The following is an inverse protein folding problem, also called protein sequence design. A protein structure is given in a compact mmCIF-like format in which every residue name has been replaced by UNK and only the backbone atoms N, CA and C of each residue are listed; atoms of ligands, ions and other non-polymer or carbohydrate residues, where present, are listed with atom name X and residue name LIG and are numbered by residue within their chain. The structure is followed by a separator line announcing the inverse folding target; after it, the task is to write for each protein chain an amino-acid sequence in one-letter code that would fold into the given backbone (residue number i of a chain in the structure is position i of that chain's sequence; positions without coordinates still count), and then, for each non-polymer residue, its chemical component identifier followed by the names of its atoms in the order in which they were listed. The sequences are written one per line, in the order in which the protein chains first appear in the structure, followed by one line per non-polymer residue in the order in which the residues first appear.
data_IF_749144506581
#
_entry.id   IF_749144506581
#
_cell.length_a   1.000
_cell.length_b   1.000
_cell.length_c   1.000
_cell.angle_alpha   90.00
_cell.angle_beta   90.00
_cell.angle_gamma   90.00
#
_symmetry.space_group_name_H-M   'P 1'
#
loop_
_entity.id
_entity.type
_entity.pdbx_description
1 polymer ?
#
# COMPACT_ATOMS: atom_id res chain seq x y z
N UNK A 1 -39.54 -11.17 13.67
CA UNK A 1 -38.68 -10.15 13.04
C UNK A 1 -37.33 -10.11 13.32
N UNK A 2 -36.42 -10.13 12.30
CA UNK A 2 -35.14 -10.42 12.72
C UNK A 2 -34.41 -9.33 13.17
N UNK A 3 -33.95 -9.48 14.12
CA UNK A 3 -33.20 -8.30 14.81
C UNK A 3 -31.88 -8.30 14.01
N UNK A 4 -31.68 -8.18 13.10
CA UNK A 4 -29.87 -8.45 12.35
C UNK A 4 -29.59 -6.75 12.31
N UNK A 5 -28.20 -6.48 12.67
CA UNK A 5 -27.61 -5.50 12.60
C UNK A 5 -27.27 -4.58 13.68
N UNK A 6 -27.62 -4.69 14.90
CA UNK A 6 -26.53 -4.25 15.94
C UNK A 6 -25.35 -3.97 15.21
N UNK A 7 -25.06 -3.20 15.35
CA UNK A 7 -23.32 -2.38 14.53
C UNK A 7 -22.59 -3.04 15.74
N UNK A 8 -21.94 -3.46 15.38
CA UNK A 8 -20.71 -4.45 15.63
C UNK A 8 -19.72 -4.02 16.13
N UNK A 9 -19.80 -3.48 17.22
CA UNK A 9 -18.87 -2.39 18.07
C UNK A 9 -17.71 -3.72 18.62
N UNK A 10 -16.92 -4.55 18.11
CA UNK A 10 -16.07 -5.70 18.63
C UNK A 10 -15.01 -4.81 19.29
N UNK A 11 -14.18 -4.84 20.31
CA UNK A 11 -13.15 -4.75 20.13
C UNK A 11 -11.65 -4.99 19.63
N UNK A 12 -10.93 -3.89 19.34
CA UNK A 12 -9.47 -4.32 18.90
C UNK A 12 -9.23 -5.45 18.57
N UNK A 13 -9.54 -6.05 19.65
CA UNK A 13 -8.86 -7.99 19.58
C UNK A 13 -9.48 -8.26 19.03
N UNK A 14 -11.40 -8.54 19.15
CA UNK A 14 -12.02 -9.53 18.21
C UNK A 14 -11.54 -9.32 16.54
N UNK A 15 -11.38 -7.72 15.96
CA UNK A 15 -10.83 -8.04 14.87
C UNK A 15 -9.34 -7.81 14.50
N UNK A 16 -8.38 -8.11 15.21
CA UNK A 16 -6.90 -8.85 15.47
C UNK A 16 -7.23 -10.45 15.23
N UNK A 17 -8.32 -10.81 15.93
CA UNK A 17 -8.91 -12.19 15.78
C UNK A 17 -8.68 -12.77 14.67
N UNK A 18 -10.11 -11.54 14.36
CA UNK A 18 -10.99 -12.72 12.91
C UNK A 18 -9.76 -12.17 11.71
N UNK A 19 -8.90 -11.33 11.88
CA UNK A 19 -7.69 -11.11 11.00
C UNK A 19 -6.61 -12.08 11.15
N UNK A 20 -6.82 -12.51 12.15
CA UNK A 20 -5.68 -13.70 12.18
C UNK A 20 -6.61 -15.24 11.34
N UNK A 21 -7.72 -15.74 11.61
CA UNK A 21 -8.71 -16.49 11.43
C UNK A 21 -8.59 -16.41 9.65
N UNK A 22 -8.99 -15.39 9.25
CA UNK A 22 -9.03 -15.19 7.72
C UNK A 22 -7.78 -15.23 7.21
N UNK A 23 -6.98 -14.87 7.42
CA UNK A 23 -5.43 -15.10 7.15
C UNK A 23 -4.80 -16.60 7.22
N UNK A 24 -5.45 -17.19 8.41
CA UNK A 24 -4.95 -18.68 8.12
C UNK A 24 -6.31 -19.91 7.28
N UNK A 25 -7.21 -18.84 6.98
CA UNK A 25 -8.01 -19.92 5.96
C UNK A 25 -8.08 -19.30 5.08
N UNK A 26 -7.09 -18.54 4.37
CA UNK A 26 -7.20 -17.36 3.17
C UNK A 26 -8.35 -16.67 2.57
N UNK A 27 -9.47 -16.34 3.79
CA UNK A 27 -10.69 -15.80 3.32
C UNK A 27 -10.20 -14.19 3.18
N UNK A 28 -9.63 -14.13 1.93
CA UNK A 28 -9.73 -12.76 0.96
C UNK A 28 -10.94 -11.64 1.41
N UNK A 29 -11.96 -12.18 1.38
CA UNK A 29 -12.91 -10.88 1.49
C UNK A 29 -13.03 -10.95 3.19
N UNK A 30 -12.89 -11.96 3.99
CA UNK A 30 -12.92 -11.57 5.63
C UNK A 30 -11.67 -11.00 5.94
N UNK A 31 -10.15 -11.31 5.21
CA UNK A 31 -9.19 -10.30 5.30
C UNK A 31 -9.66 -8.81 5.21
N UNK A 32 -9.71 -8.57 3.78
CA UNK A 32 -10.24 -7.00 3.43
C UNK A 32 -11.25 -6.42 4.58
N UNK A 33 -12.40 -7.12 4.90
CA UNK A 33 -13.52 -6.44 5.74
C UNK A 33 -12.64 -6.39 7.07
N UNK A 34 -11.61 -7.15 7.46
CA UNK A 34 -10.84 -7.07 9.41
C UNK A 34 -9.66 -6.28 8.93
N UNK A 35 -9.58 -5.54 7.86
CA UNK A 35 -8.59 -4.40 7.84
C UNK A 35 -9.19 -3.27 7.59
N UNK A 36 -9.89 -3.18 7.02
CA UNK A 36 -10.66 -2.05 7.15
C UNK A 36 -11.32 -1.79 8.66
N UNK A 37 -11.73 -2.37 9.09
CA UNK A 37 -11.92 -2.47 10.41
C UNK A 37 -10.59 -1.89 11.33
N UNK A 38 -9.96 -2.50 11.35
CA UNK A 38 -8.79 -2.40 12.02
C UNK A 38 -8.24 -1.20 11.61
N UNK A 39 -8.72 0.02 10.43
CA UNK A 39 -7.90 1.62 10.16
C UNK A 39 -8.74 2.02 10.95
N UNK A 40 -10.12 1.57 11.45
CA UNK A 40 -11.06 2.48 12.03
C UNK A 40 -11.28 2.47 13.72
N UNK A 41 -10.02 1.31 13.97
CA UNK A 41 -9.78 1.59 15.60
C UNK A 41 -8.28 2.39 15.60
N UNK A 42 -8.77 3.01 16.85
CA UNK A 42 -7.41 4.00 17.04
C UNK A 42 -6.08 2.64 17.67
N UNK A 43 -5.71 2.24 16.94
CA UNK A 43 -4.36 1.67 17.03
C UNK A 43 -2.97 2.73 16.83
N UNK A 44 -1.99 2.74 17.47
CA UNK A 44 -0.87 3.34 16.69
C UNK A 44 -0.04 2.64 15.44
N UNK A 45 0.49 3.77 14.99
CA UNK A 45 0.91 3.20 13.56
C UNK A 45 1.71 2.39 13.61
N UNK A 46 2.48 2.13 14.66
CA UNK A 46 3.88 0.61 15.22
C UNK A 46 3.01 -0.41 15.04
N UNK A 47 1.84 0.04 16.20
CA UNK A 47 1.12 -1.44 16.68
C UNK A 47 0.23 -1.87 15.48
N UNK A 48 0.15 -1.26 14.38
CA UNK A 48 -1.00 -1.76 13.01
C UNK A 48 0.25 -2.22 12.46
N UNK A 49 1.38 -1.39 12.59
CA UNK A 49 2.29 -2.16 11.60
C UNK A 49 2.74 -2.84 11.39
N UNK A 50 2.87 -3.74 12.83
CA UNK A 50 3.27 -4.88 13.94
C UNK A 50 1.95 -6.08 13.50
N UNK A 51 0.90 -5.56 13.81
CA UNK A 51 -0.12 -6.40 13.60
C UNK A 51 -0.04 -6.93 11.85
N UNK A 52 0.18 -6.19 11.01
CA UNK A 52 -0.06 -6.17 9.57
C UNK A 52 1.49 -7.10 9.18
N UNK A 53 2.08 -6.91 9.32
CA UNK A 53 3.57 -7.96 9.46
C UNK A 53 3.08 -9.23 10.05
N UNK A 54 2.68 -9.32 11.42
CA UNK A 54 2.53 -10.79 11.73
C UNK A 54 1.34 -11.89 11.13
N UNK A 55 0.83 -10.47 10.78
CA UNK A 55 -0.84 -11.59 9.55
C UNK A 55 -0.32 -11.68 8.17
N UNK A 56 0.76 -11.38 7.15
CA UNK A 56 1.75 -10.89 6.37
C UNK A 56 0.46 -10.30 5.44
N UNK A 57 0.27 -9.19 5.84
CA UNK A 57 -0.90 -8.61 5.02
C UNK A 57 -0.32 -8.07 4.06
N UNK A 58 -1.41 -7.57 3.03
CA UNK A 58 -0.39 -7.32 1.37
C UNK A 58 0.57 -5.94 1.64
N UNK A 59 1.85 -5.88 0.87
CA UNK A 59 2.78 -4.57 1.01
C UNK A 59 2.08 -3.30 0.74
N UNK A 60 1.06 -3.29 -0.01
CA UNK A 60 0.11 -2.26 0.05
C UNK A 60 -0.80 -1.89 0.93
N UNK A 61 -0.78 -2.27 1.99
CA UNK A 61 -1.35 -1.88 3.23
C UNK A 61 -0.10 -1.63 4.54
N UNK A 62 1.08 -1.87 4.24
CA UNK A 62 2.11 -1.74 4.88
C UNK A 62 2.95 -0.56 4.51
N UNK A 63 3.07 -0.17 3.51
CA UNK A 63 3.94 1.07 2.78
C UNK A 63 3.14 1.87 3.62
N UNK A 64 1.64 2.51 3.54
CA UNK A 64 1.89 3.70 3.88
C UNK A 64 1.87 4.27 5.36
N UNK A 65 2.09 2.86 6.09
CA UNK A 65 1.93 3.12 7.79
C UNK A 65 4.02 2.82 7.91
N UNK A 66 4.76 2.43 6.71
CA UNK A 66 6.51 2.78 6.83
C UNK A 66 6.60 4.24 6.27
N UNK A 67 6.19 4.88 5.11
CA UNK A 67 5.84 6.27 4.68
C UNK A 67 5.72 7.43 6.00
N UNK A 68 4.52 6.80 7.05
CA UNK A 68 3.65 7.68 8.38
C UNK A 68 5.22 7.91 9.01
N UNK A 69 5.63 6.52 9.51
CA UNK A 69 7.26 6.56 10.26
C UNK A 69 8.26 7.22 9.89
N UNK A 70 8.30 7.06 8.78
CA UNK A 70 9.70 7.30 8.11
C UNK A 70 9.72 9.24 8.21
N UNK A 71 8.54 10.01 7.96
CA UNK A 71 8.34 11.53 7.40
C UNK A 71 8.04 11.78 8.81
N UNK A 72 7.97 10.89 9.83
CA UNK A 72 8.28 11.81 11.50
C UNK A 72 9.42 12.44 12.29
N UNK A 73 8.73 13.58 12.57
CA UNK A 73 10.53 14.06 12.97
C UNK A 73 11.06 13.07 14.06
N UNK A 74 10.85 12.69 14.68
CA UNK A 74 11.70 11.73 15.72
C UNK A 74 11.26 10.45 15.10
N UNK A 75 12.32 9.42 15.32
CA UNK A 75 12.55 8.08 14.86
C UNK A 75 11.86 7.40 15.71
N UNK A 76 11.43 6.00 15.30
CA UNK A 76 11.35 5.16 16.47
C UNK A 76 11.98 5.36 17.60
N UNK A 77 10.94 4.94 18.90
CA UNK A 77 11.31 5.25 20.57
C UNK A 77 11.97 3.19 20.28
N UNK A 78 12.97 3.54 21.61
CA UNK A 78 12.95 2.22 22.33
C UNK A 78 11.86 1.25 22.67
N UNK A 79 10.45 1.90 23.04
CA UNK A 79 9.41 1.21 22.85
C UNK A 79 8.96 0.71 22.04
N UNK A 80 8.76 1.03 20.85
CA UNK A 80 8.51 0.84 19.44
C UNK A 80 8.90 0.00 18.97
N UNK A 81 10.19 0.45 18.87
CA UNK A 81 11.17 -0.63 18.40
C UNK A 81 11.38 -1.94 19.04
N UNK A 82 11.16 -2.26 20.28
CA UNK A 82 10.60 -3.62 20.72
C UNK A 82 9.54 -4.23 20.23
N UNK A 83 8.01 -3.29 19.99
CA UNK A 83 7.12 -4.16 19.55
C UNK A 83 7.15 -4.64 18.22
N UNK A 84 7.76 -3.62 17.41
CA UNK A 84 8.05 -4.13 15.96
C UNK A 84 8.75 -4.95 15.45
N UNK A 85 9.75 -5.09 16.46
CA UNK A 85 11.30 -5.71 16.54
C UNK A 85 12.46 -4.82 15.62
N UNK A 86 13.81 -5.57 15.53
CA UNK A 86 15.03 -5.33 15.21
C UNK A 86 14.61 -4.66 13.67
N UNK A 87 14.50 -6.07 12.75
CA UNK A 87 14.44 -5.66 11.37
C UNK A 87 13.33 -5.07 10.85
N UNK A 88 12.17 -4.18 11.23
CA UNK A 88 11.52 -3.27 10.71
C UNK A 88 12.35 -1.79 11.16
N UNK A 89 12.97 -1.93 12.60
CA UNK A 89 12.99 -0.73 12.98
C UNK A 89 14.25 -0.44 12.02
N UNK A 90 15.26 -1.08 11.43
CA UNK A 90 16.16 -1.21 10.82
C UNK A 90 16.39 -0.69 9.50
N UNK A 91 14.74 -1.31 8.91
CA UNK A 91 14.27 -0.58 7.72
C UNK A 91 13.98 0.95 7.55
N UNK A 92 13.20 1.22 8.59
CA UNK A 92 12.75 2.38 9.07
C UNK A 92 14.30 3.59 8.98
N UNK A 93 15.32 3.07 10.30
CA UNK A 93 16.13 4.12 10.13
C UNK A 93 16.76 3.99 8.66
N UNK A 94 16.99 2.73 7.98
CA UNK A 94 17.96 2.77 6.65
C UNK A 94 17.10 3.63 5.58
N UNK A 95 15.80 3.54 5.72
CA UNK A 95 15.11 4.97 4.93
C UNK A 95 15.52 6.16 5.18
N UNK A 96 15.21 6.25 6.73
CA UNK A 96 15.55 7.99 7.21
C UNK A 96 17.26 8.26 7.15
N UNK A 97 17.88 7.86 7.16
CA UNK A 97 19.12 7.77 6.57
C UNK A 97 19.42 8.12 5.06
N UNK A 98 18.64 7.46 4.32
CA UNK A 98 18.85 7.60 3.12
C UNK A 98 18.26 9.00 2.70
N UNK A 99 17.07 9.23 3.13
CA UNK A 99 16.59 11.00 3.44
C UNK A 99 17.52 12.10 3.87
N UNK A 100 18.02 11.79 4.74
CA UNK A 100 18.96 12.83 4.97
C UNK A 100 20.26 12.79 4.15
N UNK A 101 20.64 11.88 3.30
CA UNK A 101 21.64 12.08 2.71
C UNK A 101 21.56 12.52 1.66
N UNK A 102 20.34 12.78 1.43
CA UNK A 102 20.07 13.98 -0.15
C UNK A 102 19.90 15.74 0.41
N UNK A 103 19.67 15.68 2.18
CA UNK A 103 19.21 16.65 2.84
C UNK A 103 20.33 17.03 3.59
N UNK A 104 21.68 17.55 2.95
CA UNK A 104 22.02 17.94 4.01
C UNK A 104 23.07 17.79 5.10
N UNK A 105 23.18 16.50 5.10
CA UNK A 105 24.07 15.91 6.88
C UNK A 105 23.45 15.04 7.52
N UNK A 106 24.10 14.22 8.08
CA UNK A 106 23.65 13.26 9.33
C UNK A 106 23.09 13.41 10.08
N UNK A 107 22.85 15.14 10.55
CA UNK A 107 22.17 15.04 11.74
C UNK A 107 20.80 16.07 11.75
N UNK A 108 20.68 15.74 10.63
CA UNK A 108 19.41 16.79 10.34
C UNK A 108 17.91 16.01 10.04
N UNK A 109 17.08 16.37 10.73
CA UNK A 109 15.53 15.39 11.03
C UNK A 109 15.02 15.35 9.10
N UNK A 110 14.56 14.96 9.03
CA UNK A 110 13.75 14.38 7.52
C UNK A 110 13.50 15.59 6.98
N UNK A 111 14.04 16.47 5.87
CA UNK A 111 13.67 17.66 5.77
C UNK A 111 12.48 18.21 5.86
N UNK A 112 11.60 19.05 6.29
CA UNK A 112 10.43 19.67 6.87
C UNK A 112 10.28 20.15 4.92
N UNK A 113 9.86 19.00 3.90
CA UNK A 113 9.63 19.15 2.39
C UNK A 113 10.22 18.43 1.58
N UNK A 114 10.67 17.23 2.24
CA UNK A 114 10.63 16.10 1.28
C UNK A 114 9.71 15.67 0.59
N UNK A 115 9.46 15.63 -0.66
CA UNK A 115 8.88 15.22 -1.54
C UNK A 115 8.40 13.88 -1.01
N UNK A 116 6.47 13.52 -1.37
CA UNK A 116 5.98 12.20 -1.33
C UNK A 116 7.00 11.24 -1.90
N UNK A 117 6.87 11.31 -2.94
CA UNK A 117 7.96 10.85 -4.00
C UNK A 117 9.18 10.18 -4.04
N UNK A 118 9.62 10.90 -3.11
CA UNK A 118 10.99 10.94 -2.55
C UNK A 118 11.05 9.85 -1.66
N UNK A 119 10.27 10.10 -0.72
CA UNK A 119 10.32 9.38 0.07
C UNK A 119 9.84 7.34 0.31
N UNK A 120 9.01 7.47 -0.90
CA UNK A 120 8.31 6.09 -1.67
C UNK A 120 9.45 5.24 -2.83
N UNK A 121 10.49 6.66 -3.01
CA UNK A 121 11.51 6.02 -3.46
C UNK A 121 12.51 4.92 -2.61
N UNK A 122 12.64 5.93 -1.83
CA UNK A 122 13.47 5.69 -0.76
C UNK A 122 13.24 3.77 0.02
N UNK A 123 11.60 4.08 0.21
CA UNK A 123 10.55 2.73 1.03
C UNK A 123 11.22 1.50 -0.17
N UNK A 124 11.32 1.96 -1.22
CA UNK A 124 11.08 1.05 -2.21
C UNK A 124 12.82 0.28 -2.25
N UNK A 125 13.16 1.30 -3.15
CA UNK A 125 14.96 0.71 -2.64
C UNK A 125 15.28 0.13 -1.30
N UNK A 126 15.00 0.40 -0.16
CA UNK A 126 15.58 -0.63 0.69
C UNK A 126 14.37 -1.88 0.81
N UNK A 127 13.25 -1.74 0.33
CA UNK A 127 12.60 -3.01 0.60
C UNK A 127 13.08 -3.97 -0.55
N UNK A 128 13.86 -3.32 -1.65
CA UNK A 128 14.00 -4.47 -2.77
C UNK A 128 12.73 -4.45 -3.65
N UNK A 129 11.79 -3.81 -3.75
CA UNK A 129 10.31 -3.41 -4.54
C UNK A 129 10.41 -2.88 -5.68
N UNK A 130 10.61 -3.45 -6.96
CA UNK A 130 10.06 -2.75 -7.99
C UNK A 130 8.68 -1.97 -7.85
N UNK A 131 9.10 -0.30 -7.59
CA UNK A 131 8.33 0.23 -7.94
C UNK A 131 6.72 0.20 -9.26
N UNK A 132 7.55 -0.09 -10.31
CA UNK A 132 6.76 -0.48 -11.50
C UNK A 132 5.60 -1.34 -11.08
N UNK A 133 5.89 -2.43 -10.06
CA UNK A 133 4.80 -3.25 -9.63
C UNK A 133 3.74 -2.61 -8.98
N UNK A 134 3.74 -2.44 -8.43
CA UNK A 134 2.26 -1.23 -7.80
C UNK A 134 1.74 -0.38 -8.53
N UNK A 135 1.96 -0.17 -9.38
CA UNK A 135 1.42 1.00 -10.26
C UNK A 135 0.70 0.63 -11.29
N UNK A 136 0.87 -1.12 -11.67
CA UNK A 136 -0.09 -2.07 -12.47
C UNK A 136 -0.99 -2.77 -11.95
N UNK A 137 -1.51 -2.39 -10.38
CA UNK A 137 -2.90 -2.91 -10.02
C UNK A 137 -3.44 -1.72 -9.21
N UNK A 138 -3.28 -0.40 -9.58
CA UNK A 138 -4.26 1.03 -9.89
C UNK A 138 -4.64 1.52 -10.76
N UNK A 139 -4.54 0.65 -12.15
CA UNK A 139 -5.15 0.74 -13.22
C UNK A 139 -6.57 0.00 -13.04
N UNK A 140 -8.07 0.81 -12.63
CA UNK A 140 -8.98 0.01 -12.86
C UNK A 140 -9.30 -0.48 -14.28
N UNK A 141 -9.41 -1.64 -15.04
CA UNK A 141 -9.99 -2.33 -15.95
C UNK A 141 -10.78 -2.01 -16.31
N UNK A 142 -11.05 -0.81 -17.24
CA UNK A 142 -12.56 -0.33 -18.25
C UNK A 142 -12.58 -1.26 -19.01
N UNK A 143 -14.03 -1.91 -18.40
CA UNK A 143 -14.55 -2.81 -19.16
C UNK A 143 -15.32 -1.90 -20.41
N UNK A 144 -15.36 -2.45 -21.86
CA UNK A 144 -16.00 -2.17 -22.99
C UNK A 144 -15.50 -0.98 -23.80
N UNK A 145 -15.48 -1.46 -25.17
CA UNK A 145 -16.58 -0.86 -25.73
C UNK A 145 -16.06 -1.94 -27.29
N UNK A 146 -17.03 -3.25 -27.85
CA UNK A 146 -16.66 -3.55 -28.90
C UNK A 146 -18.25 -3.63 -29.49
N UNK A 147 -18.34 -2.41 -30.38
CA UNK A 147 -19.33 -2.83 -31.63
C UNK A 147 -19.22 -2.54 -33.21
N UNK A 148 -18.91 -3.43 -34.08
CA UNK A 148 -19.81 -3.30 -35.22
C UNK A 148 -19.52 -2.69 -36.21
N UNK A 149 -18.52 -2.72 -37.37
CA UNK A 149 -18.41 -2.46 -38.66
C UNK A 149 -17.67 -3.48 -39.58
N UNK A 150 -18.72 -4.66 -39.66
CA UNK A 150 -18.49 -5.69 -40.70
C UNK A 150 -18.65 -5.38 -42.54
N UNK A 151 -17.66 -5.56 -42.91
CA UNK A 151 -17.26 -5.84 -44.58
C UNK A 151 -17.52 -4.44 -45.31
N UNK A 152 -16.48 -4.34 -46.35
CA UNK A 152 -16.19 -4.92 -47.62
C UNK A 152 -15.07 -4.47 -47.76
N UNK A 153 -14.62 -5.61 -48.46
CA UNK A 153 -12.79 -5.59 -49.58
C UNK A 153 -13.52 -5.76 -50.65
N UNK A 154 -12.62 -4.65 -52.00
CA UNK A 154 -12.53 -5.41 -53.10
C UNK A 154 -11.41 -4.30 -53.67
N UNK A 155 -10.75 -5.07 -54.19
CA UNK A 155 -9.52 -4.60 -55.16
C UNK A 155 -9.48 -3.95 -56.48
N UNK A 156 -8.57 -2.77 -56.72
CA UNK A 156 -7.67 -2.82 -57.66
C UNK A 156 -7.89 -1.87 -58.83
N UNK A 157 -7.65 -1.06 -59.48
CA UNK A 157 -6.98 -0.33 -60.83
C UNK A 157 -7.73 0.69 -61.74
N UNK A 158 -6.29 1.42 -62.20
CA UNK A 158 -6.48 2.01 -63.22
C UNK A 158 -7.13 4.07 -64.03
N UNK A 159 -6.18 4.60 -63.78
CA UNK A 159 -6.12 5.13 -64.82
C UNK A 159 -7.15 5.62 -66.05
N UNK A 160 -7.68 7.14 -66.04
CA UNK A 160 -7.45 7.53 -67.81
C UNK A 160 -8.10 9.05 -66.85
N UNK A 161 -7.09 10.11 -68.18
CA UNK A 161 -7.53 11.61 -68.31
C UNK A 161 -8.65 12.29 -68.76
N UNK A 162 -9.18 13.29 -68.30
CA UNK A 162 -9.96 14.16 -69.58
C UNK A 162 -11.11 14.96 -68.61
N UNK A 163 -10.99 16.19 -68.70
CA UNK A 163 -11.40 17.11 -69.41
C UNK A 163 -11.05 18.63 -69.24
#
# INVERSE_FOLDING_TARGET
MNNTYSVYNAPTQDWITILKIACEHHFKEVKNFAIRQLEQCNLSVVSRLTIYQLYKVDLAFILPLLYELCIREEGPTDQETEEMGIKTSLIIFRIRERLRAGANGPMSPVAAGTGEAEVMQAIYAVLGVDSSLLNARASPTSPNSGSGATGAIIATTHHKNGN
#
